data_IF_923314994052
#
_entry.id   IF_923314994052
#
_cell.length_a   1.000
_cell.length_b   1.000
_cell.length_c   1.000
_cell.angle_alpha   90.00
_cell.angle_beta   90.00
_cell.angle_gamma   90.00
#
_symmetry.space_group_name_H-M   'P 1'
#
loop_
_entity.id
_entity.type
_entity.pdbx_description
1 polymer ?
#
# COMPACT_ATOMS: atom_id res chain seq x y z
N UNK A 1 0.03 -27.37 25.32
CA UNK A 1 0.05 -27.27 23.74
C UNK A 1 0.81 -25.58 23.56
N UNK A 2 2.39 -25.56 23.54
CA UNK A 2 2.77 -24.38 23.35
C UNK A 2 2.76 -24.15 21.35
N UNK A 3 1.86 -23.35 20.88
CA UNK A 3 1.25 -22.91 19.70
C UNK A 3 3.15 -21.97 19.54
N UNK A 4 3.92 -22.83 18.54
CA UNK A 4 4.87 -22.34 17.99
C UNK A 4 4.57 -21.31 17.08
N UNK A 5 4.67 -19.76 17.68
CA UNK A 5 3.97 -18.90 16.64
C UNK A 5 5.30 -18.72 15.40
N UNK A 6 5.06 -19.68 14.42
CA UNK A 6 6.12 -19.46 13.46
C UNK A 6 6.57 -17.81 13.25
N UNK A 7 7.53 -17.30 13.41
CA UNK A 7 7.46 -15.66 13.35
C UNK A 7 7.54 -15.72 11.55
N UNK A 8 6.45 -14.95 10.68
CA UNK A 8 5.74 -14.82 9.44
C UNK A 8 7.55 -14.25 8.79
N UNK A 9 7.98 -14.61 7.76
CA UNK A 9 8.85 -14.14 7.18
C UNK A 9 8.50 -13.22 5.82
N UNK A 10 8.31 -12.00 5.92
CA UNK A 10 7.78 -11.12 4.84
C UNK A 10 8.82 -11.65 3.74
N UNK A 11 9.40 -11.77 3.51
CA UNK A 11 10.54 -11.87 2.29
C UNK A 11 10.37 -13.07 1.40
N UNK A 12 9.85 -14.03 2.50
CA UNK A 12 9.56 -15.29 1.84
C UNK A 12 8.39 -15.72 1.15
N UNK A 13 7.02 -14.37 1.87
CA UNK A 13 5.82 -14.25 1.73
C UNK A 13 5.80 -13.57 0.26
N UNK A 14 6.86 -12.49 0.15
CA UNK A 14 6.63 -11.64 -1.73
C UNK A 14 7.02 -12.87 -2.50
N UNK A 15 8.50 -13.79 -2.28
CA UNK A 15 8.74 -14.71 -2.84
C UNK A 15 7.21 -15.72 -3.50
N UNK A 16 7.03 -16.38 -2.86
CA UNK A 16 5.59 -17.03 -2.41
C UNK A 16 4.75 -16.48 -3.65
N UNK A 17 4.42 -15.42 -2.95
CA UNK A 17 3.30 -14.57 -4.08
C UNK A 17 3.79 -14.13 -5.66
N UNK A 18 5.09 -14.25 -5.90
CA UNK A 18 6.13 -13.47 -6.96
C UNK A 18 6.22 -12.15 -7.48
N UNK A 19 6.02 -11.85 -6.02
CA UNK A 19 6.57 -10.21 -6.06
C UNK A 19 7.77 -9.44 -5.93
N UNK A 20 8.26 -8.66 -7.09
CA UNK A 20 9.85 -8.70 -7.09
C UNK A 20 9.47 -7.02 -6.71
N UNK A 21 9.86 -6.46 -5.57
CA UNK A 21 9.97 -5.11 -5.03
C UNK A 21 11.26 -4.37 -6.12
N UNK A 22 10.85 -2.99 -6.57
CA UNK A 22 11.80 -2.05 -7.56
C UNK A 22 12.62 -1.49 -6.41
N UNK A 23 13.65 -1.15 -6.96
CA UNK A 23 14.81 -0.24 -6.66
C UNK A 23 13.97 1.70 -6.31
N UNK A 24 13.98 1.95 -5.28
CA UNK A 24 13.70 3.29 -4.69
C UNK A 24 13.86 4.54 -5.58
N UNK A 25 12.76 4.60 -6.52
CA UNK A 25 12.92 6.14 -7.34
C UNK A 25 13.11 7.13 -6.16
N UNK A 26 13.66 8.70 -6.90
CA UNK A 26 13.79 9.65 -5.84
C UNK A 26 12.56 10.55 -6.08
N UNK A 27 12.03 11.07 -5.13
CA UNK A 27 10.49 11.80 -5.80
C UNK A 27 11.17 13.09 -6.23
N UNK A 28 9.96 13.77 -7.12
CA UNK A 28 9.96 14.91 -8.27
C UNK A 28 10.27 15.94 -7.65
N UNK A 29 9.99 16.05 -6.46
CA UNK A 29 9.90 17.62 -5.55
C UNK A 29 10.93 17.50 -4.34
N UNK A 30 10.54 18.74 -3.37
CA UNK A 30 11.32 18.76 -1.96
C UNK A 30 10.79 18.10 -0.94
N UNK A 31 10.37 16.84 -1.12
CA UNK A 31 10.34 16.21 0.19
C UNK A 31 10.88 14.32 -0.43
N UNK A 32 10.83 13.82 0.94
CA UNK A 32 11.46 12.66 1.40
C UNK A 32 10.04 11.27 0.88
N UNK A 33 10.66 10.38 0.40
CA UNK A 33 9.52 9.11 0.52
C UNK A 33 8.70 8.74 2.19
N UNK A 34 9.87 8.86 3.29
CA UNK A 34 9.96 8.29 4.30
C UNK A 34 10.34 9.40 5.12
N UNK A 35 10.20 10.01 6.78
CA UNK A 35 10.35 10.08 7.65
C UNK A 35 10.25 9.12 8.63
N UNK A 36 11.56 8.94 9.28
CA UNK A 36 11.69 7.98 10.82
C UNK A 36 11.48 9.14 11.92
N UNK A 37 10.71 9.23 12.93
CA UNK A 37 10.95 9.06 14.04
C UNK A 37 10.83 8.38 15.56
N UNK A 38 11.20 8.38 16.47
CA UNK A 38 11.83 7.12 17.11
C UNK A 38 11.48 6.04 16.35
N UNK A 39 10.64 5.26 16.66
CA UNK A 39 9.88 3.57 16.14
C UNK A 39 9.18 3.80 14.82
N UNK A 40 8.30 5.11 14.34
CA UNK A 40 7.55 5.15 13.72
C UNK A 40 8.23 5.41 12.12
N UNK A 41 8.08 4.67 11.37
CA UNK A 41 8.56 5.36 9.87
C UNK A 41 7.12 5.71 9.01
N UNK A 42 6.92 7.02 8.56
CA UNK A 42 5.97 7.58 8.36
C UNK A 42 6.68 7.58 6.50
N UNK A 43 5.44 6.92 5.96
CA UNK A 43 6.15 6.76 4.65
C UNK A 43 4.73 8.18 3.50
N UNK A 44 5.72 9.17 2.64
CA UNK A 44 4.54 9.43 1.90
C UNK A 44 3.49 8.45 1.49
N UNK A 45 2.63 9.51 0.57
CA UNK A 45 1.58 9.20 -0.53
C UNK A 45 2.36 8.50 -1.77
N UNK A 46 1.73 7.14 -1.83
CA UNK A 46 2.09 6.50 -3.33
C UNK A 46 1.03 6.21 -3.97
N UNK A 47 1.26 6.58 -5.56
CA UNK A 47 0.65 6.36 -6.65
C UNK A 47 0.89 5.03 -7.11
N UNK A 48 -0.07 4.05 -8.00
CA UNK A 48 0.44 2.46 -8.65
C UNK A 48 0.64 3.28 -10.01
N UNK A 49 1.96 2.68 -10.08
CA UNK A 49 3.00 2.54 -11.05
C UNK A 49 1.78 1.91 -12.60
N UNK A 50 2.44 2.44 -13.23
CA UNK A 50 1.66 2.06 -14.98
C UNK A 50 2.13 1.12 -15.59
N UNK A 51 1.29 -0.09 -15.16
CA UNK A 51 1.67 -1.46 -15.86
C UNK A 51 0.88 -2.04 -17.41
N UNK A 52 1.60 -2.38 -18.20
CA UNK A 52 0.37 -2.98 -19.55
C UNK A 52 -0.47 -3.61 -19.16
N UNK A 53 -1.80 -3.40 -19.57
CA UNK A 53 -2.29 -4.05 -19.10
C UNK A 53 -3.73 -4.00 -17.69
N UNK A 54 -2.97 -3.03 -17.14
CA UNK A 54 -3.95 -2.84 -15.93
C UNK A 54 -4.21 -1.31 -16.26
N UNK A 55 -5.66 -1.26 -15.28
CA UNK A 55 -5.90 0.08 -15.20
C UNK A 55 -6.30 1.16 -14.18
N UNK A 56 -4.84 1.86 -13.93
CA UNK A 56 -4.29 2.41 -13.17
C UNK A 56 -4.90 3.71 -12.44
N UNK A 57 -5.38 4.21 -13.35
CA UNK A 57 -5.44 5.76 -13.80
C UNK A 57 -7.28 5.85 -14.26
N UNK A 58 -7.88 7.34 -13.79
CA UNK A 58 -9.30 7.40 -13.90
C UNK A 58 -10.08 7.19 -12.18
N UNK A 59 -11.56 7.38 -12.66
CA UNK A 59 -12.42 7.50 -11.18
C UNK A 59 -12.87 5.90 -11.23
N UNK A 60 -12.59 5.44 -10.18
CA UNK A 60 -13.63 4.07 -9.51
C UNK A 60 -14.80 5.02 -9.21
N UNK A 61 -16.19 3.76 -9.92
CA UNK A 61 -17.64 4.10 -10.27
C UNK A 61 -17.78 4.63 -11.31
N UNK A 62 -16.92 5.11 -12.06
CA UNK A 62 -17.58 5.14 -13.04
C UNK A 62 -16.55 5.24 -14.65
N UNK A 63 -15.26 5.34 -14.43
CA UNK A 63 -14.51 4.72 -15.73
C UNK A 63 -13.82 3.21 -14.91
N UNK A 64 -13.63 3.47 -13.65
CA UNK A 64 -12.62 1.72 -13.38
C UNK A 64 -13.94 1.38 -12.33
N UNK A 65 -14.16 -0.11 -12.50
CA UNK A 65 -14.81 -1.03 -11.64
C UNK A 65 -14.11 -0.86 -10.29
N UNK A 66 -14.31 -1.35 -9.13
CA UNK A 66 -14.37 -1.72 -7.97
C UNK A 66 -12.99 -2.51 -8.24
N UNK A 67 -12.89 -4.22 -8.88
CA UNK A 67 -12.18 -5.20 -9.03
C UNK A 67 -10.72 -3.76 -9.42
N UNK A 68 -10.95 -2.68 -10.63
CA UNK A 68 -9.70 -2.53 -11.21
C UNK A 68 -9.16 -1.28 -10.22
N UNK A 69 -9.95 -0.66 -9.50
CA UNK A 69 -9.36 0.01 -8.42
C UNK A 69 -8.79 -1.04 -6.77
N UNK A 70 -9.58 -1.95 -6.77
CA UNK A 70 -8.89 -3.18 -5.78
C UNK A 70 -7.15 -3.05 -6.39
N UNK A 71 -7.26 -4.06 -7.44
CA UNK A 71 -5.77 -3.81 -8.42
C UNK A 71 -4.59 -2.93 -8.35
N UNK A 72 -5.64 -1.71 -8.85
CA UNK A 72 -4.67 -0.38 -8.53
C UNK A 72 -3.82 -0.05 -6.81
N UNK A 73 -4.93 -0.68 -5.54
CA UNK A 73 -4.46 -0.55 -4.54
C UNK A 73 -3.33 -1.60 -4.12
N UNK A 74 -3.35 -2.75 -5.10
CA UNK A 74 -2.91 -3.52 -4.92
C UNK A 74 -1.12 -3.14 -4.92
N UNK A 75 -1.24 -2.53 -6.47
CA UNK A 75 -0.07 -2.06 -7.12
C UNK A 75 0.83 -1.17 -6.71
N UNK A 76 -0.27 0.03 -5.89
CA UNK A 76 0.02 1.07 -5.28
C UNK A 76 1.03 0.59 -3.66
N UNK A 77 0.49 -0.39 -3.34
CA UNK A 77 1.14 -1.26 -1.76
C UNK A 77 2.85 -2.26 -1.84
N UNK A 78 2.93 -2.25 -3.68
CA UNK A 78 3.88 -2.92 -3.84
C UNK A 78 4.98 -2.02 -3.77
N UNK A 79 4.69 -0.56 -4.26
CA UNK A 79 5.33 0.22 -4.57
C UNK A 79 5.89 1.52 -2.99
N UNK A 80 4.72 1.05 -1.85
CA UNK A 80 4.84 1.16 -1.00
C UNK A 80 5.88 0.27 0.24
N UNK A 81 5.85 -1.35 -0.34
CA UNK A 81 6.72 -2.45 0.18
C UNK A 81 8.41 -1.76 -0.54
N UNK A 82 8.22 -1.43 -1.65
CA UNK A 82 9.45 -1.06 -2.03
C UNK A 82 10.35 0.38 -1.11
N UNK A 83 9.91 1.09 -1.01
CA UNK A 83 10.01 2.24 -0.08
C UNK A 83 10.29 1.47 0.73
N UNK A 84 9.55 1.08 1.84
CA UNK A 84 9.60 0.30 3.16
C UNK A 84 10.74 -0.52 3.69
N UNK A 85 11.07 -1.51 2.42
CA UNK A 85 12.26 -2.09 2.32
C UNK A 85 13.84 -1.74 2.26
N UNK A 86 13.46 -0.03 1.70
CA UNK A 86 15.03 0.75 1.64
C UNK A 86 14.66 1.18 2.95
N UNK A 87 14.17 1.85 3.60
CA UNK A 87 14.28 2.46 5.15
C UNK A 87 14.46 1.85 6.30
N UNK A 88 13.77 0.71 6.17
CA UNK A 88 13.83 -0.25 7.23
C UNK A 88 15.17 -1.22 7.00
N UNK A 89 15.96 -1.32 5.88
CA UNK A 89 17.04 -2.37 4.86
C UNK A 89 16.60 -3.56 4.81
N UNK A 90 15.45 -4.13 5.49
CA UNK A 90 14.90 -5.08 5.39
C UNK A 90 13.55 -5.39 6.05
N UNK A 91 12.28 -5.91 5.55
CA UNK A 91 11.41 -6.05 5.94
C UNK A 91 11.07 -7.28 7.05
N UNK A 92 11.58 -7.88 7.57
CA UNK A 92 12.29 -8.56 8.78
C UNK A 92 11.93 -7.40 10.04
N UNK A 93 12.30 -6.69 10.04
CA UNK A 93 12.82 -5.34 10.77
C UNK A 93 11.28 -4.92 11.10
N UNK A 94 10.07 -5.14 10.28
CA UNK A 94 8.74 -4.39 10.87
C UNK A 94 8.30 -5.25 11.87
N UNK A 95 7.70 -4.64 13.15
CA UNK A 95 7.44 -4.74 14.06
C UNK A 95 5.85 -4.71 13.66
N UNK A 96 4.71 -3.98 12.77
CA UNK A 96 3.89 -3.95 12.32
C UNK A 96 3.66 -2.34 11.85
N UNK A 97 2.40 -2.78 10.95
CA UNK A 97 1.67 -1.46 10.08
C UNK A 97 0.94 -1.26 11.00
N UNK A 98 0.85 0.01 11.37
CA UNK A 98 0.05 0.78 12.33
C UNK A 98 -1.04 1.53 11.56
N UNK A 99 -0.84 2.18 10.46
CA UNK A 99 -1.96 3.04 10.29
C UNK A 99 -1.87 2.88 8.56
N UNK A 100 -3.00 2.63 7.65
CA UNK A 100 -3.00 3.06 6.17
C UNK A 100 -3.96 3.56 5.86
N UNK A 101 -3.99 4.96 5.21
CA UNK A 101 -4.73 6.16 4.59
C UNK A 101 -4.85 5.94 3.20
N UNK A 102 -6.17 5.70 2.91
CA UNK A 102 -6.29 5.09 1.34
C UNK A 102 -7.43 6.23 0.47
N UNK A 103 -7.06 6.91 -0.16
CA UNK A 103 -7.55 7.83 -0.98
C UNK A 103 -8.01 7.17 -1.94
N UNK A 104 -8.75 7.51 -2.79
CA UNK A 104 -9.91 6.89 -3.65
C UNK A 104 -9.93 8.25 -4.76
N UNK A 105 -9.62 8.07 -6.22
CA UNK A 105 -10.27 8.67 -7.07
C UNK A 105 -11.73 8.56 -7.55
N UNK A 106 -12.60 8.91 -7.19
CA UNK A 106 -13.64 8.42 -6.63
C UNK A 106 -14.80 9.05 -6.96
N UNK A 107 -15.84 8.61 -8.41
CA UNK A 107 -17.03 9.13 -8.78
C UNK A 107 -17.93 10.21 -7.14
N UNK A 108 -18.35 11.14 -7.58
CA UNK A 108 -19.60 11.28 -5.89
C UNK A 108 -20.07 10.46 -5.68
N UNK A 109 -20.77 9.50 -6.73
CA UNK A 109 -22.19 8.77 -5.78
C UNK A 109 -21.17 7.00 -5.66
N UNK A 110 -19.53 6.97 -5.75
CA UNK A 110 -19.13 5.88 -5.42
C UNK A 110 -19.34 5.43 -3.88
N UNK A 111 -19.50 4.59 -3.77
CA UNK A 111 -19.14 4.69 -1.74
C UNK A 111 -18.58 3.21 -1.32
N UNK A 112 -18.18 2.29 -2.18
CA UNK A 112 -17.40 1.33 -1.49
C UNK A 112 -16.11 1.57 -1.52
N UNK A 113 -15.36 2.22 -0.73
CA UNK A 113 -14.04 3.20 -0.95
C UNK A 113 -13.50 1.24 0.09
N UNK A 114 -14.09 1.26 1.06
CA UNK A 114 -13.48 -0.14 1.90
C UNK A 114 -13.29 -1.04 0.44
N UNK A 115 -13.82 -1.54 -0.29
CA UNK A 115 -13.58 -2.72 -0.81
C UNK A 115 -12.33 -2.48 -2.07
N UNK A 116 -12.11 -1.27 -2.14
CA UNK A 116 -10.93 -1.07 -3.34
C UNK A 116 -10.05 -1.27 -2.45
N UNK A 117 -9.98 -0.61 -0.97
CA UNK A 117 -8.81 -1.03 -0.05
C UNK A 117 -8.25 -1.90 0.69
N UNK A 118 -9.27 -3.10 0.01
CA UNK A 118 -8.63 -4.55 0.62
C UNK A 118 -7.76 -5.17 -0.21
N UNK A 119 -7.58 -4.62 -1.73
CA UNK A 119 -6.61 -4.67 -2.28
C UNK A 119 -4.99 -4.34 -1.82
N UNK A 120 -5.01 -3.38 -0.94
CA UNK A 120 -3.89 -2.94 0.07
C UNK A 120 -4.32 -3.59 1.81
N UNK A 121 -4.85 -3.95 2.09
CA UNK A 121 -5.22 -4.66 3.34
C UNK A 121 -5.12 -5.99 3.48
N UNK A 122 -5.50 -6.65 2.02
CA UNK A 122 -5.34 -7.94 2.10
C UNK A 122 -3.63 -8.33 1.93
N UNK A 123 -3.41 -8.02 1.17
CA UNK A 123 -2.10 -7.75 0.46
C UNK A 123 -0.51 -8.06 1.85
N UNK A 124 -1.01 -6.68 2.40
CA UNK A 124 -0.36 -6.51 3.88
C UNK A 124 -0.38 -7.68 4.96
N UNK A 125 -1.64 -8.49 4.69
CA UNK A 125 -2.18 -9.27 5.74
C UNK A 125 -1.62 -10.65 5.13
N UNK A 126 -1.16 -10.83 3.77
CA UNK A 126 -0.44 -11.75 3.05
C UNK A 126 1.01 -11.96 3.53
N UNK A 127 1.61 -10.53 3.43
CA UNK A 127 2.98 -10.30 3.86
C UNK A 127 3.35 -11.03 5.28
N UNK A 128 2.69 -9.69 6.11
CA UNK A 128 3.18 -10.15 7.18
C UNK A 128 2.27 -10.22 8.87
N UNK A 129 1.30 -10.81 8.10
CA UNK A 129 0.08 -11.75 9.02
C UNK A 129 -0.33 -10.98 10.01
N UNK A 130 0.15 -10.84 11.09
CA UNK A 130 -0.72 -10.47 12.18
C UNK A 130 -0.26 -9.02 12.26
N UNK A 131 0.94 -8.83 12.25
CA UNK A 131 1.20 -7.85 12.20
C UNK A 131 0.92 -6.52 10.86
N UNK A 132 0.46 -7.59 9.65
CA UNK A 132 -0.18 -6.57 8.49
C UNK A 132 -1.39 -5.70 9.03
N UNK A 133 -1.90 -6.68 10.02
CA UNK A 133 -3.34 -6.24 10.67
C UNK A 133 -2.98 -4.07 11.18
N UNK A 134 -4.18 -3.40 10.40
CA UNK A 134 -3.76 -2.12 10.50
C UNK A 134 -4.63 -1.44 10.99
N UNK A 135 -4.70 -0.13 11.79
CA UNK A 135 -5.94 0.58 11.43
C UNK A 135 -6.24 1.58 10.29
N UNK A 136 -7.40 1.67 9.98
CA UNK A 136 -7.54 2.40 8.23
C UNK A 136 -8.60 3.34 7.96
N UNK A 137 -8.37 4.23 7.12
CA UNK A 137 -9.04 5.01 6.69
C UNK A 137 -9.12 4.68 5.13
N UNK A 138 -10.13 4.99 4.09
CA UNK A 138 -10.44 4.59 3.10
C UNK A 138 -11.73 5.64 2.59
N UNK A 139 -11.55 6.69 2.03
CA UNK A 139 -11.78 7.86 1.56
C UNK A 139 -12.16 8.28 0.07
N UNK A 140 -13.05 9.12 -0.26
CA UNK A 140 -13.03 9.16 -1.32
C UNK A 140 -13.05 11.14 -1.95
N UNK A 141 -11.70 10.67 -3.15
CA UNK A 141 -11.54 12.13 -3.11
C UNK A 141 -11.94 12.81 -4.59
N UNK A 142 -12.15 13.83 -4.98
CA UNK A 142 -12.60 14.52 -6.15
C UNK A 142 -11.62 14.21 -7.33
N UNK A 143 -10.63 14.52 -7.00
CA UNK A 143 -9.14 14.08 -7.75
C UNK A 143 -8.13 13.43 -7.25
N UNK A 144 -6.84 12.86 -7.64
CA UNK A 144 -5.83 12.79 -7.35
C UNK A 144 -4.66 12.83 -8.86
N UNK A 145 -3.64 13.24 -7.66
CA UNK A 145 -2.68 13.82 -8.50
C UNK A 145 -2.20 12.90 -9.87
N UNK A 146 -1.91 13.15 -11.03
CA UNK A 146 -2.21 12.41 -12.15
C UNK A 146 -3.37 11.52 -12.78
N UNK A 147 -4.44 11.54 -12.24
CA UNK A 147 -5.28 10.86 -12.46
C UNK A 147 -5.32 9.93 -11.95
N UNK A 148 -4.53 9.67 -10.65
CA UNK A 148 -4.18 7.73 -10.14
C UNK A 148 -5.59 7.59 -9.62
N UNK A 149 -5.64 6.28 -10.14
CA UNK A 149 -7.56 5.89 -9.44
C UNK A 149 -6.84 5.56 -7.35
N UNK A 150 -5.75 6.01 -6.95
CA UNK A 150 -5.90 5.53 -5.62
C UNK A 150 -4.63 6.66 -5.43
N UNK A 151 -4.54 7.03 -3.86
CA UNK A 151 -3.27 7.04 -3.27
C UNK A 151 -3.38 6.86 -1.71
N UNK A 152 -2.30 5.63 -1.41
CA UNK A 152 -1.93 5.43 -0.16
C UNK A 152 -0.55 5.84 0.10
N UNK A 153 -0.86 5.79 1.87
CA UNK A 153 0.25 6.29 2.74
C UNK A 153 0.09 5.46 3.81
N UNK A 154 1.26 5.49 5.01
CA UNK A 154 0.87 4.47 5.74
C UNK A 154 2.14 4.53 6.74
N UNK A 155 1.74 4.32 7.75
CA UNK A 155 2.58 4.44 9.61
C UNK A 155 3.00 2.93 9.74
N UNK A 156 4.42 2.97 9.98
CA UNK A 156 5.23 1.45 10.38
C UNK A 156 5.30 1.67 11.24
N UNK A 157 5.77 0.59 12.71
CA UNK A 157 6.77 0.48 13.38
C UNK A 157 7.67 -0.65 13.09
N UNK A 158 8.95 0.07 13.26
CA UNK A 158 10.12 -1.19 13.68
C UNK A 158 10.77 -1.36 14.54
#
# INVERSE_FOLDING_TARGET
MISICHAQDPNKNLQALGIQLTELKPPIANYVKAVQTGKLLFISGHIPDEIVGKKTRGKVGSQLTVEEGKEAARITTIGLLSTLQYYAGNLNNVKRIVKVTGMINADPSFTQHPAVMNGCSDLLVEIFGDAGKHARAAVGMASLPFDAAVEIEMIVEL
#
